data_IF_127171968309
#
_entry.id   IF_127171968309
#
_cell.length_a   1.000
_cell.length_b   1.000
_cell.length_c   1.000
_cell.angle_alpha   90.00
_cell.angle_beta   90.00
_cell.angle_gamma   90.00
#
_symmetry.space_group_name_H-M   'P 1'
#
loop_
_entity.id
_entity.type
_entity.pdbx_description
1 polymer ?
#
# COMPACT_ATOMS: atom_id res chain seq x y z
N UNK A 1 3.74 -13.17 -9.62
CA UNK A 1 4.48 -11.37 -9.99
C UNK A 1 3.15 -10.94 -10.34
N UNK A 2 2.46 -9.78 -8.79
CA UNK A 2 1.17 -9.68 -9.39
C UNK A 2 0.47 -8.95 -10.72
N UNK A 3 0.99 -7.89 -11.18
CA UNK A 3 1.01 -7.56 -12.29
C UNK A 3 0.97 -8.53 -13.49
N UNK A 4 1.63 -9.47 -13.50
CA UNK A 4 1.63 -10.78 -14.28
C UNK A 4 0.13 -11.22 -14.86
N UNK A 5 -0.50 -11.45 -13.65
CA UNK A 5 -1.59 -11.99 -13.58
C UNK A 5 -2.60 -10.45 -13.66
N UNK A 6 -2.69 -9.60 -13.95
CA UNK A 6 -3.31 -8.73 -14.14
C UNK A 6 -3.07 -7.66 -15.29
N UNK A 7 -3.40 -8.20 -16.82
CA UNK A 7 -2.56 -8.06 -17.76
C UNK A 7 -3.51 -6.32 -18.14
N UNK A 8 -4.11 -6.37 -18.18
CA UNK A 8 -5.53 -4.75 -17.73
C UNK A 8 -5.02 -3.87 -16.68
N UNK A 9 -4.04 -3.96 -15.82
CA UNK A 9 -3.58 -3.17 -14.72
C UNK A 9 -2.02 -3.28 -15.28
N UNK A 10 -1.26 -4.07 -16.02
CA UNK A 10 -0.19 -3.08 -16.32
C UNK A 10 -0.32 -2.65 -17.51
N UNK A 11 -1.01 -2.93 -18.66
CA UNK A 11 -1.45 -1.84 -19.76
C UNK A 11 -1.47 -0.78 -19.84
N UNK A 12 -2.65 -0.24 -18.70
CA UNK A 12 -3.25 0.84 -17.79
C UNK A 12 -1.88 1.69 -17.38
N UNK A 13 -0.66 0.93 -16.52
CA UNK A 13 0.08 1.56 -15.86
C UNK A 13 1.23 1.71 -16.99
N UNK A 14 1.00 1.26 -17.96
CA UNK A 14 2.03 1.69 -19.10
C UNK A 14 1.73 2.65 -20.24
N UNK A 15 0.42 2.34 -20.07
CA UNK A 15 -0.17 4.25 -21.32
C UNK A 15 0.14 5.46 -20.21
N UNK A 16 0.07 4.89 -18.58
CA UNK A 16 -0.02 6.28 -18.09
C UNK A 16 1.91 6.53 -18.10
N UNK A 17 2.36 6.00 -18.23
CA UNK A 17 4.15 6.29 -18.39
C UNK A 17 4.48 6.63 -19.78
N UNK A 18 3.85 6.35 -20.88
CA UNK A 18 4.03 6.99 -22.30
C UNK A 18 3.10 8.11 -22.52
N UNK A 19 2.35 8.18 -21.55
CA UNK A 19 1.44 9.71 -21.29
C UNK A 19 2.29 10.84 -20.21
N UNK A 20 2.87 10.37 -19.41
CA UNK A 20 3.33 11.36 -18.67
C UNK A 20 5.36 11.57 -18.85
N UNK A 21 5.72 10.62 -19.24
CA UNK A 21 7.40 10.29 -19.89
C UNK A 21 7.57 10.25 -21.33
N UNK A 22 8.79 10.96 -21.79
CA UNK A 22 9.08 10.45 -23.21
C UNK A 22 9.33 9.03 -23.82
N UNK A 23 9.39 8.54 -24.81
CA UNK A 23 9.59 7.41 -25.40
C UNK A 23 11.33 7.05 -25.09
N UNK A 24 12.02 8.00 -25.30
CA UNK A 24 13.40 7.61 -24.73
C UNK A 24 13.96 7.64 -23.26
N UNK A 25 15.03 7.13 -23.12
CA UNK A 25 15.41 6.38 -21.79
C UNK A 25 16.42 7.10 -21.05
N UNK A 26 17.36 8.14 -21.97
CA UNK A 26 18.03 9.06 -21.72
C UNK A 26 17.12 10.55 -21.25
N UNK A 27 16.14 10.90 -21.80
CA UNK A 27 15.16 11.86 -22.07
C UNK A 27 14.36 11.79 -20.77
N UNK A 28 13.78 10.29 -20.56
CA UNK A 28 13.46 10.36 -19.12
C UNK A 28 13.97 10.23 -17.88
N UNK A 29 15.11 9.86 -17.71
CA UNK A 29 16.36 9.68 -16.92
C UNK A 29 16.17 11.13 -16.83
N UNK A 30 16.52 12.05 -17.76
CA UNK A 30 17.22 13.72 -17.20
C UNK A 30 16.04 14.35 -16.96
N UNK A 31 14.88 14.06 -17.41
CA UNK A 31 13.55 14.59 -16.48
C UNK A 31 13.63 13.88 -15.35
N UNK A 32 13.53 12.79 -14.95
CA UNK A 32 13.52 12.58 -13.77
C UNK A 32 14.47 12.91 -12.56
N UNK A 33 15.65 13.38 -13.75
CA UNK A 33 16.91 14.12 -12.45
C UNK A 33 16.54 15.63 -11.95
N UNK A 34 16.51 16.06 -13.43
CA UNK A 34 15.52 17.34 -12.96
C UNK A 34 14.04 17.97 -12.87
N UNK A 35 13.29 16.88 -12.38
CA UNK A 35 12.37 16.84 -11.73
C UNK A 35 11.85 15.92 -11.33
N UNK A 36 12.28 15.52 -10.17
CA UNK A 36 11.72 14.50 -9.38
C UNK A 36 10.08 14.44 -9.10
N UNK A 37 9.74 15.36 -9.20
CA UNK A 37 7.96 15.78 -8.94
C UNK A 37 6.86 15.07 -9.96
N UNK A 38 7.61 14.70 -11.03
CA UNK A 38 7.03 14.71 -12.34
C UNK A 38 6.44 13.03 -12.23
N UNK A 39 6.80 11.54 -10.58
CA UNK A 39 6.66 10.98 -10.70
C UNK A 39 4.82 11.17 -9.82
N UNK A 40 5.15 12.07 -9.24
CA UNK A 40 3.57 12.31 -9.02
C UNK A 40 2.75 12.49 -10.01
N UNK A 41 2.62 12.37 -10.96
CA UNK A 41 1.55 12.17 -12.21
C UNK A 41 1.05 11.16 -12.34
N UNK A 42 1.97 9.75 -11.78
CA UNK A 42 1.91 8.61 -12.09
C UNK A 42 0.83 8.10 -10.90
N UNK A 43 -0.57 8.41 -10.70
CA UNK A 43 -1.40 8.28 -9.87
C UNK A 43 -2.00 6.93 -10.14
N UNK A 44 -1.74 6.21 -11.27
CA UNK A 44 -2.41 4.89 -11.05
C UNK A 44 -1.63 3.80 -10.57
N UNK A 45 0.12 4.19 -11.46
CA UNK A 45 1.24 3.12 -10.87
C UNK A 45 1.18 3.32 -9.26
N UNK A 46 1.19 4.73 -8.59
CA UNK A 46 1.18 4.70 -7.17
C UNK A 46 -0.06 3.64 -6.49
N UNK A 47 -1.39 3.91 -7.02
CA UNK A 47 -2.47 2.90 -6.89
C UNK A 47 -2.38 1.66 -6.75
N UNK A 48 -1.53 1.13 -8.55
CA UNK A 48 -1.13 -0.47 -8.17
C UNK A 48 0.11 -0.89 -7.38
N UNK A 49 1.17 0.34 -6.75
CA UNK A 49 1.64 -0.15 -6.02
C UNK A 49 1.24 -0.30 -4.49
N UNK A 50 0.11 0.51 -4.04
CA UNK A 50 -0.43 0.51 -2.35
C UNK A 50 -1.19 -0.67 -2.76
N UNK A 51 -2.08 -1.02 -3.95
CA UNK A 51 -2.74 -2.27 -3.76
C UNK A 51 -2.02 -3.71 -3.64
N UNK A 52 -0.74 -3.61 -4.30
CA UNK A 52 -0.07 -4.59 -4.11
C UNK A 52 0.89 -4.60 -2.41
N UNK A 53 1.13 -3.72 -1.75
CA UNK A 53 1.02 -3.57 -0.34
C UNK A 53 0.34 -3.95 0.55
N UNK A 54 -0.71 -3.87 0.21
CA UNK A 54 -2.20 -3.93 0.75
C UNK A 54 -2.27 -6.03 0.91
N UNK A 55 -1.53 -6.66 -0.85
CA UNK A 55 -2.05 -7.75 -0.02
C UNK A 55 -0.93 -8.34 0.27
N UNK A 56 0.52 -7.65 -0.08
CA UNK A 56 1.80 -7.78 0.42
C UNK A 56 2.53 -7.18 1.52
N UNK A 57 2.31 -6.59 2.64
CA UNK A 57 2.40 -5.91 3.55
C UNK A 57 3.72 -6.42 4.07
N UNK A 58 4.49 -5.30 4.00
CA UNK A 58 6.33 -5.31 3.75
C UNK A 58 6.62 -5.22 5.77
N UNK A 59 5.80 -4.80 6.55
CA UNK A 59 6.42 -5.54 7.79
C UNK A 59 5.14 -5.10 9.09
N UNK A 60 4.76 -5.18 9.98
CA UNK A 60 4.00 -5.47 11.25
C UNK A 60 4.06 -3.96 11.29
N UNK A 61 3.43 -2.31 11.98
CA UNK A 61 3.61 -1.67 12.87
C UNK A 61 3.48 -1.63 14.41
N UNK A 62 4.87 -2.28 15.32
CA UNK A 62 4.65 -2.42 16.35
C UNK A 62 4.96 -1.69 17.82
N UNK A 63 4.24 -1.97 19.10
CA UNK A 63 4.28 -0.41 20.04
C UNK A 63 4.24 -1.52 21.09
N UNK A 64 5.43 -0.86 22.34
CA UNK A 64 5.46 -1.16 23.31
C UNK A 64 4.60 -0.28 24.08
N UNK A 65 3.74 -0.96 25.31
CA UNK A 65 3.29 0.05 26.32
C UNK A 65 4.26 0.69 27.14
N UNK A 66 3.86 1.80 27.80
CA UNK A 66 5.01 2.61 28.94
C UNK A 66 4.40 1.59 30.01
N UNK A 67 5.47 1.29 31.15
CA UNK A 67 5.75 1.03 32.00
C UNK A 67 4.50 0.91 33.17
N UNK A 68 3.36 2.52 33.26
CA UNK A 68 2.26 2.59 33.47
C UNK A 68 0.86 2.08 33.22
N UNK A 69 1.10 1.82 32.06
CA UNK A 69 -0.21 0.63 31.19
C UNK A 69 -0.07 -0.86 31.40
N UNK A 70 -0.73 -1.19 32.12
CA UNK A 70 -0.85 -2.74 31.87
C UNK A 70 -1.64 -3.28 31.12
N UNK A 71 -2.26 -3.17 31.01
CA UNK A 71 -3.97 -3.25 30.09
C UNK A 71 -4.25 -2.69 29.56
N UNK A 72 -5.32 -3.33 28.20
CA UNK A 72 -6.02 -2.81 26.99
C UNK A 72 -7.57 -3.13 27.28
N UNK A 73 -7.87 -2.41 26.91
CA UNK A 73 -9.37 -2.49 27.07
C UNK A 73 -9.87 -2.78 25.26
N UNK A 74 -10.38 -4.07 25.51
CA UNK A 74 -11.26 -4.41 24.23
C UNK A 74 -11.91 -5.26 24.26
N UNK A 75 -13.02 -4.61 23.34
CA UNK A 75 -14.62 -5.51 23.34
C UNK A 75 -14.79 -5.68 25.18
N UNK A 76 -15.07 -4.86 26.09
CA UNK A 76 -15.12 -5.11 27.11
C UNK A 76 -14.55 -5.79 28.15
N UNK A 77 -13.15 -6.32 27.70
CA UNK A 77 -12.08 -7.68 28.22
C UNK A 77 -10.77 -6.55 28.64
N UNK A 78 -10.19 -6.81 29.98
CA UNK A 78 -8.59 -6.23 30.02
C UNK A 78 -7.88 -7.05 29.32
N UNK A 79 -6.98 -7.04 28.82
CA UNK A 79 -6.01 -7.41 27.70
C UNK A 79 -4.77 -6.99 28.87
N UNK A 80 -3.81 -8.37 28.93
CA UNK A 80 -2.69 -7.84 29.93
C UNK A 80 -1.81 -7.29 28.43
N UNK A 81 -0.67 -6.55 28.99
CA UNK A 81 0.18 -6.23 27.62
C UNK A 81 1.58 -5.54 28.51
N UNK A 82 1.90 -5.37 29.49
CA UNK A 82 2.94 -5.69 30.23
C UNK A 82 4.11 -6.12 29.98
N UNK A 83 5.16 -6.18 30.02
CA UNK A 83 6.11 -6.85 28.79
C UNK A 83 6.12 -7.69 27.63
N UNK A 84 4.84 -7.01 26.85
CA UNK A 84 4.34 -7.45 25.37
C UNK A 84 4.58 -6.57 24.27
N UNK A 85 4.99 -6.77 23.10
CA UNK A 85 5.12 -6.11 21.97
C UNK A 85 3.73 -6.09 21.49
N UNK A 86 3.02 -5.11 21.06
CA UNK A 86 1.52 -5.26 20.39
C UNK A 86 1.75 -5.14 19.25
N UNK A 87 1.51 -6.23 18.13
CA UNK A 87 1.67 -6.34 16.64
C UNK A 87 0.46 -5.77 15.80
N UNK A 88 0.24 -4.57 15.13
CA UNK A 88 -1.45 -4.52 14.43
C UNK A 88 -1.21 -5.34 12.97
N UNK A 89 -2.12 -6.34 13.44
CA UNK A 89 -2.44 -7.20 12.03
C UNK A 89 -2.93 -6.39 10.40
N UNK A 90 -1.97 -6.07 9.93
CA UNK A 90 -2.12 -5.51 8.70
C UNK A 90 -3.40 -6.39 7.49
N UNK A 91 -2.88 -7.48 7.92
CA UNK A 91 -3.39 -8.54 7.07
C UNK A 91 -4.71 -9.07 7.57
N UNK A 92 -5.34 -8.29 8.54
CA UNK A 92 -6.46 -8.91 9.11
C UNK A 92 -7.08 -7.61 8.68
N UNK A 93 -7.15 -6.44 8.60
CA UNK A 93 -7.53 -5.32 8.36
C UNK A 93 -7.72 -4.99 6.62
N UNK A 94 -6.63 -5.41 6.14
CA UNK A 94 -6.36 -4.79 4.99
C UNK A 94 -7.41 -6.54 3.83
N UNK A 95 -7.47 -7.69 4.76
CA UNK A 95 -8.86 -8.39 3.92
C UNK A 95 -10.30 -8.67 5.05
N UNK A 96 -10.18 -7.04 5.42
CA UNK A 96 -12.14 -7.03 5.93
C UNK A 96 -12.40 -6.76 5.10
N UNK A 97 -13.68 -7.12 4.39
CA UNK A 97 -14.41 -7.06 3.40
C UNK A 97 -15.48 -5.28 4.23
N UNK A 98 -15.37 -5.19 5.50
CA UNK A 98 -15.80 -3.84 6.10
C UNK A 98 -15.16 -2.54 5.74
N UNK A 99 -13.70 -2.89 5.73
CA UNK A 99 -13.10 -1.84 5.14
C UNK A 99 -12.28 -1.66 3.63
N UNK A 100 -12.82 -3.32 2.61
CA UNK A 100 -12.56 -3.17 1.60
C UNK A 100 -13.12 -4.31 0.96
N UNK A 101 -14.19 -3.71 -0.03
CA UNK A 101 -15.06 -4.66 -0.48
C UNK A 101 -14.16 -4.99 -1.81
N UNK A 102 -14.93 -6.84 -1.81
CA UNK A 102 -14.48 -7.38 -2.57
C UNK A 102 -12.44 -7.76 -2.42
N UNK A 103 -12.27 -8.20 -1.05
CA UNK A 103 -10.91 -8.13 -0.44
C UNK A 103 -9.85 -8.64 -1.14
N UNK A 104 -10.05 -9.69 -1.69
CA UNK A 104 -9.11 -10.54 -2.68
C UNK A 104 -9.10 -10.51 -3.64
N UNK A 105 -9.83 -9.37 -4.52
CA UNK A 105 -9.82 -8.77 -5.89
C UNK A 105 -8.68 -7.94 -5.88
N UNK A 106 -7.76 -8.09 -6.96
CA UNK A 106 -6.51 -6.77 -7.27
C UNK A 106 -7.45 -5.62 -7.95
N UNK A 107 -7.47 -4.59 -7.40
CA UNK A 107 -8.09 -3.38 -7.48
C UNK A 107 -7.62 -2.16 -7.46
N UNK A 108 -6.34 -2.07 -8.30
CA UNK A 108 -6.16 -0.86 -7.79
C UNK A 108 -6.62 0.42 -7.64
N UNK A 109 -7.94 0.43 -8.47
CA UNK A 109 -8.92 1.80 -8.52
C UNK A 109 -8.83 2.18 -7.24
N UNK A 110 -9.01 1.26 -5.56
CA UNK A 110 -9.33 1.87 -4.47
C UNK A 110 -8.35 2.83 -4.10
N UNK A 111 -7.11 3.14 -4.91
CA UNK A 111 -6.09 4.53 -4.35
C UNK A 111 -6.24 5.49 -5.54
N UNK A 112 -7.18 5.54 -6.19
CA UNK A 112 -7.29 6.95 -6.89
C UNK A 112 -8.50 7.17 -6.29
N UNK A 113 -8.05 8.65 -6.27
CA UNK A 113 -9.17 9.99 -5.68
C UNK A 113 -9.91 10.82 -6.85
#
# INVERSE_FOLDING_TARGET
MLLGLHPEAMQRMREEHDAVFPAGLQESAEMLRTNPAKTKELEYTTAVIKETMRFYPVGFSTRIAPPELKHLDCNSRQLPIEGFMLALCQFASHFDPAYFADPKAFRPERFLR
#
